data_IF_816878721786
#
_entry.id   IF_816878721786
#
_cell.length_a   1.000
_cell.length_b   1.000
_cell.length_c   1.000
_cell.angle_alpha   90.00
_cell.angle_beta   90.00
_cell.angle_gamma   90.00
#
_symmetry.space_group_name_H-M   'P 1'
#
loop_
_entity.id
_entity.type
_entity.pdbx_description
1 polymer ?
#
# COMPACT_ATOMS: atom_id res chain seq x y z
N UNK A 1 -20.29 11.53 -1.07
CA UNK A 1 -18.69 11.46 -1.90
C UNK A 1 -17.93 11.59 -0.38
N UNK A 2 -16.88 11.08 -0.90
CA UNK A 2 -15.87 11.66 -0.02
C UNK A 2 -15.30 12.50 -0.28
N UNK A 3 -14.99 13.61 0.55
CA UNK A 3 -13.48 14.43 0.43
C UNK A 3 -12.71 14.29 -0.10
N UNK A 4 -11.87 14.91 -0.80
CA UNK A 4 -10.95 14.48 -1.61
C UNK A 4 -9.66 15.96 -1.52
N UNK A 5 -8.64 15.74 -0.48
CA UNK A 5 -7.98 16.74 -0.32
C UNK A 5 -6.72 16.50 -1.13
N UNK A 6 -6.51 17.61 -1.81
CA UNK A 6 -5.29 17.54 -2.90
C UNK A 6 -4.21 17.99 -1.82
N UNK A 7 -2.88 17.39 -2.35
CA UNK A 7 -1.84 17.51 -1.30
C UNK A 7 -0.72 18.31 -1.93
N UNK A 8 -0.80 19.51 -2.01
CA UNK A 8 0.54 20.54 -2.85
C UNK A 8 1.25 21.22 -1.46
N UNK A 9 1.99 22.03 -2.26
CA UNK A 9 2.29 23.37 -1.33
C UNK A 9 3.21 22.75 -0.08
N UNK A 10 3.20 23.28 1.00
CA UNK A 10 3.55 23.20 2.14
C UNK A 10 3.38 21.74 3.26
N UNK A 11 2.39 20.83 2.60
CA UNK A 11 2.10 19.52 3.27
C UNK A 11 3.16 19.10 3.21
N UNK A 12 4.31 17.92 4.60
CA UNK A 12 4.62 17.16 4.43
C UNK A 12 4.35 15.89 3.70
N UNK A 13 5.12 14.94 2.65
CA UNK A 13 5.29 14.05 2.76
C UNK A 13 5.39 13.13 3.22
N UNK A 14 5.93 12.71 4.90
CA UNK A 14 6.13 12.25 5.45
C UNK A 14 5.50 12.11 7.11
N UNK A 15 5.09 11.33 7.58
CA UNK A 15 4.14 11.33 8.84
C UNK A 15 2.84 10.74 8.91
N UNK A 16 2.70 10.39 7.71
CA UNK A 16 1.73 9.41 7.39
C UNK A 16 1.43 8.41 6.66
N UNK A 17 0.14 7.57 6.98
CA UNK A 17 0.48 6.12 6.30
C UNK A 17 -0.48 6.20 5.29
N UNK A 18 -1.48 7.29 5.38
CA UNK A 18 -2.40 7.51 3.78
C UNK A 18 -1.96 7.88 2.77
N UNK A 19 -0.72 8.86 2.99
CA UNK A 19 -0.39 9.62 1.44
C UNK A 19 1.18 9.62 1.37
N UNK A 20 2.40 10.43 0.40
CA UNK A 20 3.31 10.53 0.56
C UNK A 20 4.21 9.43 0.35
N UNK A 21 5.49 9.11 1.03
CA UNK A 21 6.46 8.89 1.05
C UNK A 21 6.90 8.22 2.66
N UNK A 22 7.28 6.67 2.73
CA UNK A 22 7.62 5.98 4.04
C UNK A 22 8.76 5.68 3.72
N UNK A 23 9.31 5.50 4.58
CA UNK A 23 10.71 5.15 5.22
C UNK A 23 10.58 4.26 6.09
N UNK A 24 11.48 2.51 5.90
CA UNK A 24 11.29 1.66 6.87
C UNK A 24 12.42 1.37 7.26
N UNK A 25 13.67 1.56 6.74
CA UNK A 25 14.95 1.91 7.11
C UNK A 25 15.84 0.91 6.00
N UNK A 26 14.99 0.63 5.00
CA UNK A 26 16.01 -0.73 3.78
C UNK A 26 15.90 0.36 2.65
N UNK A 27 16.38 -0.15 1.83
CA UNK A 27 16.70 0.58 0.49
C UNK A 27 15.33 0.53 -0.26
N UNK A 28 14.39 -0.11 -0.29
CA UNK A 28 12.79 -0.04 -0.23
C UNK A 28 12.08 1.45 0.01
N UNK A 29 11.46 2.44 -0.75
CA UNK A 29 10.77 3.40 -0.08
C UNK A 29 9.45 3.39 -0.96
N UNK A 30 8.36 3.65 -0.10
CA UNK A 30 6.90 3.69 -0.24
C UNK A 30 6.91 4.57 -1.10
N UNK A 31 5.82 4.73 -2.19
CA UNK A 31 5.26 5.84 -2.78
C UNK A 31 3.63 5.65 -2.96
N UNK A 32 3.21 6.76 -2.16
CA UNK A 32 1.80 6.80 -1.82
C UNK A 32 1.34 7.96 -2.59
N UNK A 33 0.89 7.85 -4.18
CA UNK A 33 0.11 9.20 -4.63
C UNK A 33 -1.08 9.48 -4.59
N UNK A 34 -1.97 8.33 -3.78
CA UNK A 34 -2.96 8.59 -3.39
C UNK A 34 -3.47 7.58 -2.83
N UNK A 35 -4.83 8.12 -1.95
CA UNK A 35 -5.33 6.87 -0.81
C UNK A 35 -6.40 6.12 -1.08
N UNK A 36 -7.03 6.66 -2.65
CA UNK A 36 -8.53 5.93 -3.08
C UNK A 36 -8.38 4.95 -3.46
N UNK A 37 -9.24 3.80 -3.39
CA UNK A 37 -10.00 2.70 -4.19
C UNK A 37 -10.71 2.33 -4.47
N UNK A 38 -10.84 1.59 -5.92
CA UNK A 38 -12.17 1.28 -6.50
C UNK A 38 -12.63 0.05 -5.80
N UNK A 39 -12.36 -0.43 -5.32
CA UNK A 39 -12.94 -1.74 -4.61
C UNK A 39 -13.24 -1.89 -3.36
N UNK A 40 -13.95 -2.53 -2.61
CA UNK A 40 -14.47 -2.92 -1.28
C UNK A 40 -14.14 -3.82 -0.61
N UNK A 41 -12.77 -5.13 -0.65
CA UNK A 41 -12.25 -6.10 -0.30
C UNK A 41 -12.81 -6.37 1.41
N UNK A 42 -13.76 -7.38 1.17
CA UNK A 42 -14.26 -7.79 2.97
C UNK A 42 -13.18 -7.46 3.92
N UNK A 43 -12.06 -8.22 3.72
CA UNK A 43 -11.01 -8.20 4.63
C UNK A 43 -10.22 -6.94 4.61
N UNK A 44 -10.18 -5.68 3.69
CA UNK A 44 -9.64 -4.81 4.04
C UNK A 44 -9.32 -4.40 4.73
N UNK A 45 -7.86 -3.76 5.38
CA UNK A 45 -6.77 -3.85 6.14
C UNK A 45 -7.52 -2.53 6.84
N UNK A 46 -7.54 -1.51 6.01
CA UNK A 46 -7.53 0.24 5.55
C UNK A 46 -8.97 0.38 5.84
N UNK A 47 -10.18 -0.14 5.24
CA UNK A 47 -11.67 0.19 5.18
C UNK A 47 -11.81 0.90 3.66
N UNK A 48 -10.59 0.67 2.49
CA UNK A 48 -11.16 1.24 1.87
C UNK A 48 -12.18 1.45 0.58
N UNK A 49 -12.54 2.41 0.00
CA UNK A 49 -13.41 2.12 -1.55
C UNK A 49 -14.42 2.70 -1.15
N UNK A 50 -15.60 2.55 -2.03
CA UNK A 50 -16.78 3.20 -2.13
C UNK A 50 -18.04 2.66 -0.73
N UNK A 51 -17.55 1.40 -0.32
CA UNK A 51 -18.61 1.14 0.92
C UNK A 51 -17.58 1.53 2.18
N UNK A 52 -16.90 2.07 2.87
CA UNK A 52 -15.98 2.69 3.56
C UNK A 52 -16.90 2.46 4.63
N UNK A 53 -16.65 2.79 6.08
CA UNK A 53 -17.80 3.39 6.79
C UNK A 53 -17.15 4.28 8.01
N UNK A 54 -15.63 4.17 7.98
CA UNK A 54 -14.64 4.76 8.22
C UNK A 54 -13.83 5.59 7.94
N UNK A 55 -13.61 5.97 6.42
CA UNK A 55 -13.39 6.83 5.94
C UNK A 55 -14.02 7.94 5.70
N UNK A 56 -13.01 9.06 5.74
CA UNK A 56 -13.93 10.35 5.29
C UNK A 56 -13.20 11.54 4.45
N UNK A 57 -11.91 11.79 4.32
CA UNK A 57 -11.12 12.32 3.24
C UNK A 57 -10.25 11.02 3.04
N UNK A 58 -9.81 11.20 1.17
CA UNK A 58 -8.95 10.77 0.38
C UNK A 58 -7.96 11.86 0.33
N UNK A 59 -6.71 11.28 -0.17
CA UNK A 59 -5.45 11.89 -0.56
C UNK A 59 -5.36 12.14 -2.22
N UNK A 60 -5.36 13.10 -2.82
CA UNK A 60 -4.34 12.66 -3.82
C UNK A 60 -2.74 13.38 -4.22
N UNK A 61 -1.96 13.15 -4.13
CA UNK A 61 -0.93 14.48 -3.99
C UNK A 61 -0.50 14.60 -5.89
N UNK A 62 -0.18 15.78 -5.46
CA UNK A 62 0.54 16.09 -6.47
C UNK A 62 1.96 15.43 -7.40
N UNK A 63 1.82 15.69 -8.50
CA UNK A 63 3.30 14.55 -9.24
C UNK A 63 4.58 15.77 -8.87
N UNK A 64 4.61 16.93 -9.12
CA UNK A 64 6.14 17.22 -8.99
C UNK A 64 6.29 17.62 -7.68
N UNK A 65 5.40 17.58 -7.04
CA UNK A 65 5.63 17.74 -5.08
C UNK A 65 6.31 16.41 -4.88
N UNK A 66 5.36 15.30 -5.33
CA UNK A 66 6.02 13.93 -4.83
C UNK A 66 7.12 13.51 -5.34
N UNK A 67 7.78 14.17 -6.14
CA UNK A 67 9.12 13.35 -6.93
C UNK A 67 9.77 14.30 -6.41
N UNK A 68 9.95 15.57 -6.23
CA UNK A 68 10.56 16.64 -5.18
C UNK A 68 11.00 16.25 -4.20
N UNK A 69 9.76 15.25 -3.43
CA UNK A 69 10.14 15.06 -1.64
C UNK A 69 11.14 13.58 -2.08
N UNK A 70 10.47 12.79 -2.94
CA UNK A 70 11.04 11.32 -3.15
C UNK A 70 12.91 11.71 -3.74
N UNK A 71 13.20 12.79 -4.61
CA UNK A 71 14.60 12.96 -4.48
C UNK A 71 15.45 13.37 -3.57
N UNK A 72 14.71 14.32 -2.59
CA UNK A 72 15.54 14.84 -1.67
C UNK A 72 15.51 13.40 -0.39
N UNK A 73 14.50 12.37 -0.31
CA UNK A 73 14.33 11.71 0.82
C UNK A 73 15.38 10.35 -0.24
N UNK A 74 15.75 10.10 -1.25
CA UNK A 74 16.74 9.70 -2.23
C UNK A 74 18.32 9.87 -1.92
N UNK A 75 18.66 11.35 -1.57
CA UNK A 75 19.49 11.95 -1.52
C UNK A 75 20.32 12.19 -0.14
N UNK A 76 18.89 11.76 0.59
CA UNK A 76 19.19 11.69 2.40
C UNK A 76 19.93 10.19 3.17
N UNK A 77 19.09 9.15 1.71
CA UNK A 77 19.65 8.47 2.34
C UNK A 77 21.20 7.49 1.36
N UNK A 78 21.30 8.18 0.57
CA UNK A 78 22.64 8.44 0.06
C UNK A 78 23.55 6.72 -0.29
N UNK A 79 22.47 6.12 -1.00
CA UNK A 79 22.46 4.81 -1.40
C UNK A 79 21.79 4.97 -3.11
N UNK A 80 22.69 4.07 -3.83
CA UNK A 80 21.74 4.23 -5.45
C UNK A 80 21.20 2.67 -5.83
N UNK A 81 21.05 1.94 -4.68
CA UNK A 81 20.19 1.08 -4.77
C UNK A 81 18.60 0.77 -4.28
N UNK A 82 17.74 1.24 -4.87
CA UNK A 82 16.54 2.22 -4.16
C UNK A 82 15.41 1.55 -5.12
N UNK A 83 14.36 0.96 -4.23
CA UNK A 83 13.39 0.38 -4.78
C UNK A 83 12.39 1.40 -4.27
N UNK A 84 11.88 1.96 -5.81
CA UNK A 84 10.70 2.99 -5.44
C UNK A 84 8.88 1.90 -5.15
N UNK A 85 8.16 1.35 -4.40
CA UNK A 85 7.65 0.43 -4.44
C UNK A 85 6.23 1.69 -4.26
N UNK A 86 5.07 0.99 -5.38
CA UNK A 86 4.26 2.34 -5.49
C UNK A 86 3.80 1.48 -4.85
N UNK A 87 2.61 1.97 -3.72
CA UNK A 87 1.88 1.52 -2.92
C UNK A 87 0.71 2.36 -2.44
N UNK A 88 -0.29 2.08 -2.12
CA UNK A 88 -1.70 2.81 -0.85
C UNK A 88 -2.02 1.79 -0.18
N UNK A 89 -2.76 3.23 1.07
CA UNK A 89 -4.00 2.04 1.27
C UNK A 89 -5.14 1.96 0.67
N UNK A 90 -4.75 2.22 -0.44
CA UNK A 90 -6.43 2.13 -1.20
C UNK A 90 -5.57 0.73 -2.73
N UNK A 91 -5.68 1.60 -4.06
CA UNK A 91 -5.35 0.67 -5.17
C UNK A 91 -4.70 2.40 -5.79
N UNK A 92 -3.37 2.14 -6.17
CA UNK A 92 -2.18 3.01 -6.61
C UNK A 92 -2.38 3.32 -8.33
N UNK A 93 -3.54 2.67 -9.01
CA UNK A 93 -3.43 2.65 -9.96
C UNK A 93 -5.03 3.36 -11.03
N UNK A 94 -5.72 3.57 -9.17
CA UNK A 94 -6.43 5.28 -9.36
C UNK A 94 -6.10 5.99 -9.33
N UNK A 95 -4.30 6.53 -8.81
CA UNK A 95 -3.94 7.34 -9.27
C UNK A 95 -3.99 8.43 -11.01
N UNK A 96 -3.95 9.31 -11.29
CA UNK A 96 -4.41 9.92 -12.69
C UNK A 96 -3.40 10.19 -13.30
N UNK A 97 -1.93 10.06 -12.43
CA UNK A 97 -0.89 10.38 -13.45
C UNK A 97 0.25 9.38 -13.12
N UNK A 98 -0.15 8.04 -13.19
CA UNK A 98 0.44 6.78 -12.96
C UNK A 98 1.22 6.55 -13.70
N UNK A 99 1.33 6.70 -14.75
CA UNK A 99 2.29 6.56 -15.71
C UNK A 99 3.55 7.51 -15.96
N UNK A 100 3.27 9.00 -15.93
CA UNK A 100 4.30 10.20 -15.38
C UNK A 100 5.05 9.65 -13.84
N UNK A 101 4.24 9.20 -13.01
CA UNK A 101 5.05 8.81 -11.62
C UNK A 101 5.97 8.12 -12.17
N UNK A 102 5.72 6.92 -12.62
CA UNK A 102 6.82 6.05 -13.41
C UNK A 102 7.55 6.03 -13.82
N UNK A 103 7.61 7.10 -15.09
CA UNK A 103 8.54 7.79 -15.66
C UNK A 103 9.06 8.88 -15.09
N UNK A 104 9.17 9.25 -13.98
CA UNK A 104 10.07 10.64 -13.49
C UNK A 104 10.55 9.66 -12.37
N UNK A 105 10.43 8.75 -11.55
CA UNK A 105 10.80 7.63 -11.02
C UNK A 105 11.64 6.82 -12.08
N UNK A 106 11.41 6.68 -12.92
CA UNK A 106 12.50 6.01 -13.53
C UNK A 106 13.44 7.05 -14.04
N UNK A 107 13.44 8.03 -14.38
CA UNK A 107 14.71 9.19 -14.48
C UNK A 107 15.69 9.84 -13.17
N UNK A 108 15.03 8.60 -12.30
CA UNK A 108 16.25 9.38 -11.28
C UNK A 108 17.37 8.04 -11.04
N UNK A 109 18.49 8.66 -10.74
CA UNK A 109 19.40 7.49 -11.59
C UNK A 109 19.74 6.47 -10.22
N UNK A 110 19.07 7.20 -9.03
CA UNK A 110 19.14 6.08 -8.01
C UNK A 110 18.82 4.90 -7.65
N UNK A 111 17.43 4.92 -8.74
CA UNK A 111 16.37 4.07 -8.18
C UNK A 111 16.63 3.03 -9.49
N UNK A 112 16.92 1.85 -8.93
CA UNK A 112 16.90 0.36 -9.48
C UNK A 112 15.79 -0.39 -9.55
N UNK A 113 14.84 -0.67 -8.79
CA UNK A 113 13.67 -1.17 -8.82
C UNK A 113 12.30 -0.01 -9.07
N UNK A 114 11.10 0.10 -9.97
CA UNK A 114 10.29 0.40 -9.70
C UNK A 114 9.42 -1.09 -9.08
N UNK A 115 8.38 -0.84 -8.26
CA UNK A 115 7.31 -2.05 -8.08
C UNK A 115 6.12 -1.13 -8.01
N UNK A 116 4.77 -1.53 -8.20
CA UNK A 116 3.26 -2.00 -7.57
C UNK A 116 2.70 -2.81 -7.06
N UNK A 117 1.91 -2.28 -6.23
CA UNK A 117 0.97 -2.77 -5.91
C UNK A 117 -0.87 -3.12 -6.59
N UNK A 118 -1.62 -3.91 -6.88
CA UNK A 118 -2.78 -3.57 -7.36
C UNK A 118 -3.63 -4.91 -7.21
N UNK A 119 -5.43 -5.16 -6.98
CA UNK A 119 -5.86 -5.58 -7.30
C UNK A 119 -6.47 -6.01 -8.41
N UNK A 120 -6.19 -5.34 -9.54
CA UNK A 120 -5.86 -5.84 -10.93
C UNK A 120 -7.23 -4.89 -11.58
N UNK A 121 -8.56 -4.69 -11.20
CA UNK A 121 -9.46 -3.74 -11.71
C UNK A 121 -9.09 -2.84 -12.97
N UNK A 122 -8.10 -1.55 -12.59
CA UNK A 122 -7.59 -0.86 -13.34
C UNK A 122 -6.53 -0.99 -13.97
N UNK A 123 -6.18 -2.40 -14.08
CA UNK A 123 -4.67 -2.44 -14.91
C UNK A 123 -5.09 -3.36 -16.26
N UNK A 124 -5.34 -2.27 -17.39
CA UNK A 124 -5.92 -2.33 -18.77
C UNK A 124 -4.66 -2.79 -19.89
N UNK A 125 -4.95 -3.34 -20.79
CA UNK A 125 -3.81 -3.56 -21.73
C UNK A 125 -3.03 -2.29 -21.93
N UNK A 126 -3.85 -1.15 -22.57
CA UNK A 126 -3.22 0.02 -22.82
C UNK A 126 -2.47 0.45 -21.53
N UNK A 127 -2.52 0.38 -20.42
CA UNK A 127 -1.87 0.91 -19.23
C UNK A 127 -0.54 -0.09 -19.24
N UNK A 128 -0.85 -1.37 -19.20
CA UNK A 128 0.46 -2.54 -18.78
C UNK A 128 1.21 -1.84 -19.65
N UNK A 129 0.74 -1.91 -21.60
CA UNK A 129 1.52 -1.30 -22.59
C UNK A 129 2.41 0.25 -22.34
N UNK A 130 1.70 0.76 -21.68
CA UNK A 130 2.93 2.18 -21.03
C UNK A 130 3.20 2.42 -19.98
N UNK A 131 3.01 1.30 -19.68
CA UNK A 131 4.37 0.94 -18.20
C UNK A 131 5.24 -0.23 -18.44
N UNK A 132 5.45 -0.84 -19.15
CA UNK A 132 6.14 -1.78 -20.39
C UNK A 132 8.00 -0.99 -19.92
N UNK A 133 8.43 -1.96 -19.80
CA UNK A 133 10.10 -1.24 -19.81
C UNK A 133 10.54 -0.23 -18.80
N UNK A 134 9.45 0.29 -17.84
CA UNK A 134 9.68 1.43 -16.95
C UNK A 134 9.32 1.02 -15.99
N UNK A 135 8.60 -0.14 -15.57
CA UNK A 135 8.23 -0.75 -14.39
C UNK A 135 8.58 -2.39 -14.50
N UNK A 136 9.37 -2.44 -13.29
CA UNK A 136 10.22 -3.61 -12.89
C UNK A 136 9.34 -4.88 -12.75
N UNK A 137 8.47 -4.72 -11.53
CA UNK A 137 7.43 -5.28 -10.71
C UNK A 137 5.92 -5.13 -10.52
N UNK A 138 4.98 -5.95 -11.02
CA UNK A 138 3.45 -5.96 -10.57
C UNK A 138 3.45 -6.76 -9.55
N UNK A 139 3.10 -6.28 -8.03
CA UNK A 139 2.53 -7.37 -7.52
C UNK A 139 1.01 -7.45 -7.65
N UNK A 140 0.20 -8.34 -8.17
CA UNK A 140 -0.97 -8.43 -8.58
C UNK A 140 -1.96 -9.52 -7.74
N UNK A 141 -2.72 -8.91 -6.52
CA UNK A 141 -3.95 -9.56 -5.55
C UNK A 141 -5.01 -10.07 -6.66
N UNK A 142 -4.68 -12.02 -6.50
CA UNK A 142 -6.12 -12.41 -7.02
C UNK A 142 -6.32 -13.26 -6.09
N UNK A 143 -7.87 -13.28 -5.34
CA UNK A 143 -7.87 -14.61 -4.34
C UNK A 143 -8.77 -15.45 -4.69
N UNK A 144 -9.00 -15.33 -5.62
CA UNK A 144 -9.38 -16.17 -6.30
C UNK A 144 -10.18 -16.16 -7.85
N UNK A 145 -10.14 -17.61 -8.31
CA UNK A 145 -10.68 -17.22 -9.83
C UNK A 145 -11.83 -17.88 -10.36
N UNK A 146 -12.51 -18.15 -9.26
CA UNK A 146 -14.31 -18.25 -9.31
C UNK A 146 -14.46 -16.99 -9.21
N UNK A 147 -15.47 -16.66 -10.55
CA UNK A 147 -16.27 -15.01 -10.32
C UNK A 147 -17.12 -14.98 -9.72
N UNK A 148 -18.01 -14.89 -9.19
CA UNK A 148 -18.93 -15.08 -7.57
C UNK A 148 -18.16 -14.97 -6.47
N UNK A 149 -17.12 -16.16 -5.83
CA UNK A 149 -16.22 -15.57 -5.11
C UNK A 149 -15.13 -14.31 -5.07
N UNK A 150 -14.83 -14.10 -6.05
CA UNK A 150 -13.97 -13.33 -6.41
C UNK A 150 -14.65 -11.81 -5.87
N UNK A 151 -16.15 -11.74 -6.77
CA UNK A 151 -16.73 -10.67 -6.34
C UNK A 151 -16.89 -10.79 -5.24
N UNK A 152 -17.10 -11.45 -4.41
CA UNK A 152 -17.50 -11.54 -2.77
C UNK A 152 -16.62 -11.42 -1.84
N UNK A 153 -15.45 -11.87 -2.63
CA UNK A 153 -13.91 -11.10 -1.58
C UNK A 153 -13.23 -9.40 -1.97
N UNK A 154 -13.60 -9.19 -2.89
CA UNK A 154 -13.41 -7.93 -3.41
C UNK A 154 -14.84 -6.68 -3.43
N UNK A 155 -15.56 -7.40 -2.62
CA UNK A 155 -16.78 -6.87 -2.28
C UNK A 155 -17.36 -5.82 -2.96
N UNK A 156 -17.34 -5.90 -4.35
CA UNK A 156 -17.60 -4.92 -5.12
C UNK A 156 -18.65 -6.26 -6.79
N UNK A 157 -19.40 -5.81 -6.69
CA UNK A 157 -20.26 -6.69 -7.42
C UNK A 157 -20.09 -6.38 -8.84
N UNK A 158 -19.33 -5.42 -9.36
CA UNK A 158 -18.72 -5.09 -10.48
C UNK A 158 -17.64 -5.38 -11.03
N UNK A 159 -16.60 -6.09 -9.89
CA UNK A 159 -15.24 -6.56 -10.25
C UNK A 159 -15.33 -7.86 -11.42
N UNK A 160 -14.66 -7.79 -12.09
CA UNK A 160 -14.78 -9.08 -13.22
C UNK A 160 -13.13 -9.96 -12.72
N UNK A 161 -13.31 -10.96 -12.60
CA UNK A 161 -12.01 -11.92 -12.29
C UNK A 161 -11.73 -12.36 -13.90
N UNK A 162 -12.27 -12.21 -14.88
CA UNK A 162 -11.96 -12.73 -16.04
C UNK A 162 -10.95 -11.40 -16.46
N UNK A 163 -11.02 -10.40 -16.38
CA UNK A 163 -10.56 -8.73 -16.76
C UNK A 163 -8.92 -9.10 -15.89
N UNK A 164 -9.01 -9.19 -14.85
CA UNK A 164 -7.59 -9.89 -13.87
C UNK A 164 -6.90 -10.72 -14.42
N UNK A 165 -7.55 -12.14 -14.55
CA UNK A 165 -6.85 -12.92 -15.54
C UNK A 165 -6.02 -12.63 -16.95
N UNK A 166 -6.90 -11.61 -17.57
CA UNK A 166 -6.25 -11.07 -18.96
C UNK A 166 -5.31 -10.42 -18.49
N UNK A 167 -4.98 -9.53 -17.67
CA UNK A 167 -4.02 -8.59 -17.40
C UNK A 167 -3.30 -9.24 -16.68
N UNK A 168 -3.35 -10.46 -15.84
CA UNK A 168 -1.56 -11.17 -15.67
C UNK A 168 -1.15 -11.72 -16.56
N UNK A 169 -1.75 -12.17 -17.54
CA UNK A 169 -1.36 -13.23 -18.65
C UNK A 169 -0.63 -12.08 -19.38
N UNK A 170 -1.21 -11.04 -19.77
CA UNK A 170 -0.91 -9.54 -20.36
C UNK A 170 0.83 -9.17 -20.19
N UNK A 171 0.59 -9.47 -18.21
CA UNK A 171 2.20 -8.68 -17.63
C UNK A 171 2.70 -9.62 -17.58
N UNK A 172 2.34 -11.36 -17.40
CA UNK A 172 3.82 -12.76 -17.74
C UNK A 172 4.25 -12.27 -19.33
N UNK A 173 3.81 -12.14 -19.75
CA UNK A 173 4.28 -12.33 -21.54
C UNK A 173 4.95 -10.60 -21.98
N UNK A 174 4.84 -9.78 -20.63
CA UNK A 174 5.50 -8.62 -21.09
C UNK A 174 6.90 -8.53 -20.50
N UNK A 175 8.00 -7.17 -20.56
CA UNK A 175 9.04 -6.96 -19.62
C UNK A 175 8.70 -6.74 -18.32
N UNK A 176 7.90 -6.72 -17.74
CA UNK A 176 7.41 -6.58 -16.18
C UNK A 176 7.37 -8.03 -15.58
N UNK A 177 7.71 -8.25 -14.79
CA UNK A 177 8.03 -9.28 -13.44
C UNK A 177 6.55 -9.27 -12.77
N UNK A 178 5.95 -10.29 -12.89
CA UNK A 178 4.59 -10.36 -11.80
C UNK A 178 5.01 -11.28 -10.94
N UNK A 179 4.21 -10.92 -9.60
CA UNK A 179 3.89 -11.78 -8.60
C UNK A 179 2.75 -11.81 -8.37
N UNK A 180 2.28 -12.98 -8.39
CA UNK A 180 0.58 -13.44 -7.56
C UNK A 180 0.57 -12.82 -6.06
N UNK A 181 -0.24 -12.34 -5.91
CA UNK A 181 -0.02 -12.13 -4.25
C UNK A 181 -1.52 -12.12 -3.80
N UNK A 182 -2.23 -13.26 -3.21
CA UNK A 182 -3.46 -13.90 -2.42
C UNK A 182 -3.71 -13.25 -1.62
N UNK A 183 -4.39 -13.17 -0.79
CA UNK A 183 -4.64 -12.54 0.05
C UNK A 183 -5.61 -13.81 1.11
N UNK A 184 -4.72 -14.96 2.04
CA UNK A 184 -5.28 -16.14 2.15
C UNK A 184 -6.55 -15.86 3.85
N UNK A 185 -7.12 -15.69 3.11
CA UNK A 185 -8.86 -15.60 4.43
C UNK A 185 -9.73 -16.77 4.79
N UNK A 186 -8.80 -17.28 5.69
CA UNK A 186 -8.97 -18.89 6.44
C UNK A 186 -10.75 -19.16 6.27
N UNK A 187 -11.01 -19.97 5.87
CA UNK A 187 -12.61 -20.93 5.74
C UNK A 187 -13.36 -20.05 4.35
N UNK A 188 -12.60 -18.80 3.34
CA UNK A 188 -13.15 -18.74 2.71
C UNK A 188 -12.83 -18.56 1.05
N UNK A 189 -11.14 -18.43 1.08
CA UNK A 189 -10.90 -19.30 -0.18
C UNK A 189 -9.59 -20.19 0.49
N UNK A 190 -9.49 -21.02 1.08
CA UNK A 190 -9.13 -22.15 1.13
C UNK A 190 -8.31 -23.13 0.37
N UNK A 191 -9.33 -23.40 -0.52
CA UNK A 191 -9.28 -24.10 -1.80
C UNK A 191 -8.56 -23.20 -3.04
N UNK A 192 -9.28 -22.05 -3.04
CA UNK A 192 -8.48 -21.51 -4.55
C UNK A 192 -7.03 -21.09 -4.36
N UNK A 193 -6.61 -21.09 -2.79
CA UNK A 193 -4.45 -21.09 -3.13
C UNK A 193 -4.10 -21.98 -4.01
N UNK A 194 -4.00 -23.38 -3.72
CA UNK A 194 -3.49 -23.93 -4.67
C UNK A 194 -3.82 -23.71 -6.27
N UNK A 195 -5.05 -23.30 -6.56
CA UNK A 195 -5.45 -23.27 -7.85
C UNK A 195 -5.00 -21.94 -8.36
N UNK A 196 -4.40 -21.02 -7.39
CA UNK A 196 -4.05 -19.91 -7.83
C UNK A 196 -2.38 -19.96 -7.44
N UNK A 197 -1.81 -20.69 -7.47
CA UNK A 197 -0.35 -21.23 -6.98
C UNK A 197 0.03 -22.07 -9.10
N UNK A 198 -0.65 -23.06 -9.02
CA UNK A 198 -0.99 -23.63 -10.71
C UNK A 198 -0.87 -22.39 -11.72
N UNK A 199 -2.11 -21.76 -11.49
CA UNK A 199 -2.59 -20.34 -12.53
C UNK A 199 -1.32 -19.97 -12.72
N UNK A 200 -0.75 -19.20 -11.64
CA UNK A 200 0.70 -18.52 -11.64
C UNK A 200 1.78 -18.97 -12.11
N UNK A 201 2.23 -20.61 -11.63
CA UNK A 201 2.87 -21.07 -12.82
C UNK A 201 2.26 -21.18 -14.12
N UNK A 202 1.17 -21.85 -14.61
CA UNK A 202 0.64 -21.55 -16.22
C UNK A 202 1.21 -20.12 -16.80
N UNK A 203 1.38 -19.39 -16.36
CA UNK A 203 1.56 -18.45 -17.09
C UNK A 203 2.40 -17.93 -17.11
N UNK A 204 3.70 -18.84 -16.31
CA UNK A 204 5.06 -17.88 -15.98
C UNK A 204 5.24 -17.00 -14.94
N UNK A 205 4.51 -16.75 -14.34
CA UNK A 205 4.80 -15.43 -13.15
C UNK A 205 6.08 -15.67 -12.73
N UNK A 206 7.09 -14.45 -12.15
CA UNK A 206 7.76 -14.68 -11.34
C UNK A 206 9.37 -15.18 -12.57
N UNK A 207 10.10 -14.37 -13.69
CA UNK A 207 10.61 -14.46 -14.04
C UNK A 207 12.08 -13.71 -13.20
N UNK A 208 12.08 -12.93 -12.77
CA UNK A 208 13.46 -12.32 -11.68
C UNK A 208 12.69 -12.30 -10.51
N UNK A 209 11.74 -12.29 -9.87
CA UNK A 209 11.61 -12.70 -8.28
C UNK A 209 10.68 -13.10 -8.20
N UNK A 210 9.74 -13.91 -6.98
CA UNK A 210 9.39 -15.05 -6.69
C UNK A 210 7.41 -14.90 -7.68
N UNK A 211 7.62 -16.27 -8.31
CA UNK A 211 6.08 -15.93 -8.87
C UNK A 211 4.87 -15.74 -8.25
N UNK A 212 5.12 -15.72 -6.47
CA UNK A 212 3.80 -15.84 -5.69
C UNK A 212 4.13 -14.93 -4.22
N UNK A 213 3.38 -14.62 -3.46
CA UNK A 213 3.59 -14.09 -2.18
C UNK A 213 2.13 -14.15 -1.72
N UNK A 214 1.93 -15.61 -0.90
CA UNK A 214 0.91 -15.75 -0.40
C UNK A 214 0.86 -14.74 1.16
N UNK A 215 -0.17 -13.83 1.36
CA UNK A 215 -0.15 -12.93 1.95
C UNK A 215 -1.05 -13.61 3.26
N UNK A 216 -1.23 -13.38 5.08
CA UNK A 216 -1.71 -14.02 5.87
C UNK A 216 -2.31 -13.02 5.95
N UNK A 217 -4.11 -13.50 6.15
CA UNK A 217 -5.06 -12.27 6.63
C UNK A 217 -4.56 -11.85 7.76
N UNK A 218 -5.04 -10.72 8.23
CA UNK A 218 -4.82 -10.07 9.38
C UNK A 218 -6.08 -9.02 10.20
N UNK A 219 -6.17 -9.53 11.52
CA UNK A 219 -7.75 -8.59 11.45
C UNK A 219 -7.38 -7.10 12.16
N UNK A 220 -7.39 -6.14 11.20
CA UNK A 220 -7.28 -4.55 11.67
C UNK A 220 -8.41 -3.54 12.55
N UNK A 221 -8.15 -3.04 13.73
CA UNK A 221 -8.51 -2.64 14.48
C UNK A 221 -10.00 -1.47 13.74
N UNK A 222 -9.57 -0.55 12.76
CA UNK A 222 -10.02 0.03 11.74
C UNK A 222 -9.93 -0.34 10.63
N UNK A 223 -10.38 -1.46 9.97
CA UNK A 223 -10.47 -2.62 8.83
C UNK A 223 -11.43 -3.48 8.70
N UNK A 224 -11.89 -3.78 7.56
CA UNK A 224 -12.91 -4.60 7.19
C UNK A 224 -12.83 -5.93 7.76
N UNK A 225 -13.62 -6.93 8.48
CA UNK A 225 -13.88 -8.27 8.91
C UNK A 225 -14.36 -9.00 8.21
N UNK A 226 -14.10 -10.36 7.71
CA UNK A 226 -15.61 -11.05 7.10
C UNK A 226 -16.07 -12.07 8.26
N UNK A 227 -17.19 -12.04 7.99
CA UNK A 227 -18.09 -12.47 9.63
C UNK A 227 -17.57 -14.42 9.25
N UNK A 228 -17.28 -14.45 10.81
CA UNK A 228 -17.21 -15.76 11.02
C UNK A 228 -15.43 -16.31 10.89
N UNK A 229 -14.38 -14.99 9.92
CA UNK A 229 -13.41 -15.52 9.70
C UNK A 229 -12.38 -15.07 11.17
N UNK A 230 -11.35 -16.05 11.35
CA UNK A 230 -10.17 -15.50 12.23
C UNK A 230 -8.89 -15.76 11.77
N UNK A 231 -8.14 -15.31 11.87
CA UNK A 231 -6.37 -15.18 11.30
C UNK A 231 -6.11 -15.99 12.27
N UNK A 232 -5.26 -17.09 11.21
CA UNK A 232 -4.44 -18.03 11.97
C UNK A 232 -3.32 -17.42 12.26
N UNK A 233 -2.70 -18.26 13.09
CA UNK A 233 -1.35 -17.94 13.78
C UNK A 233 0.32 -18.03 12.64
N UNK A 234 0.74 -17.17 13.04
CA UNK A 234 2.14 -17.38 12.22
C UNK A 234 2.69 -18.82 11.92
N UNK A 235 2.92 -19.09 12.59
CA UNK A 235 3.14 -20.71 13.06
C UNK A 235 2.69 -21.70 11.88
N UNK A 236 1.60 -21.19 11.74
CA UNK A 236 0.14 -22.44 11.33
C UNK A 236 0.18 -21.76 9.94
N UNK A 237 0.35 -20.21 9.71
CA UNK A 237 0.62 -20.04 7.99
C UNK A 237 1.73 -20.22 7.79
N UNK A 238 3.10 -20.32 8.39
CA UNK A 238 4.20 -20.73 7.32
C UNK A 238 3.89 -21.93 7.49
N UNK A 239 3.67 -23.16 8.49
CA UNK A 239 3.69 -24.61 8.27
C UNK A 239 2.65 -25.03 6.96
N UNK A 240 1.57 -24.26 6.79
CA UNK A 240 0.69 -24.56 5.18
C UNK A 240 1.52 -23.82 3.95
N UNK A 241 2.11 -22.68 4.05
CA UNK A 241 3.16 -22.60 3.19
C UNK A 241 4.37 -23.73 2.49
N UNK A 242 4.77 -24.12 3.64
CA UNK A 242 5.96 -25.37 3.67
C UNK A 242 5.33 -26.21 2.96
N UNK A 243 4.34 -26.80 3.46
CA UNK A 243 3.42 -27.97 2.92
C UNK A 243 2.83 -28.02 0.97
N UNK A 244 2.41 -26.37 1.01
CA UNK A 244 2.36 -25.96 -0.72
C UNK A 244 4.00 -26.13 -1.14
N UNK A 245 5.02 -25.36 -0.15
CA UNK A 245 6.22 -25.19 -1.11
C UNK A 245 6.62 -26.70 -1.71
N UNK A 246 6.42 -27.66 -0.98
CA UNK A 246 6.83 -29.30 -1.28
C UNK A 246 5.94 -29.46 -2.07
N UNK A 247 4.42 -29.46 -2.65
CA UNK A 247 3.60 -29.81 -3.27
C UNK A 247 3.58 -29.73 -4.53
N UNK A 248 4.11 -28.21 -4.49
CA UNK A 248 3.96 -27.19 -6.10
C UNK A 248 5.57 -27.20 -6.45
N UNK A 249 6.68 -27.59 -5.22
CA UNK A 249 7.91 -27.39 -5.95
C UNK A 249 8.21 -25.80 -6.39
N UNK A 250 7.66 -24.61 -5.56
CA UNK A 250 8.09 -23.59 -5.58
C UNK A 250 8.15 -22.57 -4.67
N UNK A 251 8.66 -21.47 -4.19
CA UNK A 251 9.13 -20.55 -3.20
C UNK A 251 7.66 -20.02 -3.03
N UNK A 252 7.33 -20.24 -1.74
CA UNK A 252 5.98 -19.11 -1.10
C UNK A 252 6.39 -18.46 0.05
N UNK A 253 7.66 -19.16 1.12
CA UNK A 253 8.03 -18.56 2.13
C UNK A 253 9.22 -17.45 1.52
N UNK A 254 8.70 -15.93 1.27
CA UNK A 254 9.91 -15.10 0.87
C UNK A 254 10.48 -14.47 2.33
N UNK A 255 11.57 -14.14 1.60
CA UNK A 255 12.58 -12.95 2.32
C UNK A 255 12.47 -11.74 1.72
N UNK A 256 13.26 -10.69 2.71
CA UNK A 256 13.45 -9.37 2.30
C UNK A 256 14.65 -9.76 1.06
N UNK A 257 15.59 -10.66 1.13
CA UNK A 257 16.42 -10.99 0.11
C UNK A 257 16.34 -11.34 -1.18
N UNK A 258 14.81 -11.99 -1.35
CA UNK A 258 13.93 -12.39 -2.69
C UNK A 258 14.24 -11.27 -3.10
N UNK A 259 13.59 -10.03 -2.65
CA UNK A 259 13.93 -8.65 -3.49
C UNK A 259 14.79 -7.75 -3.62
N UNK A 260 16.14 -8.23 -3.53
CA UNK A 260 17.24 -8.15 -3.12
C UNK A 260 17.39 -6.02 -2.03
N UNK A 261 15.64 -6.64 -1.09
CA UNK A 261 15.70 -5.70 0.04
C UNK A 261 16.53 -5.87 1.15
N UNK A 262 17.39 -4.90 1.59
CA UNK A 262 18.20 -4.42 2.68
C UNK A 262 18.30 -3.67 3.78
N UNK A 263 18.16 -4.03 4.88
CA UNK A 263 18.88 -2.17 5.79
C UNK A 263 19.62 -1.17 5.38
N UNK A 264 19.56 -0.10 5.77
CA UNK A 264 19.99 0.45 5.35
C UNK A 264 19.63 2.14 6.57
N UNK A 265 20.37 2.91 6.64
CA UNK A 265 20.38 4.24 7.71
C UNK A 265 18.39 4.65 7.63
N UNK A 266 17.94 4.45 8.12
CA UNK A 266 16.12 5.44 8.44
C UNK A 266 16.86 6.96 8.38
N UNK A 267 15.44 7.63 7.79
CA UNK A 267 15.69 8.93 7.99
C UNK A 267 15.39 8.75 9.44
N UNK A 268 15.82 10.11 9.81
CA UNK A 268 15.95 10.51 11.48
C UNK A 268 14.23 10.89 11.81
N UNK A 269 13.59 10.71 13.10
CA UNK A 269 12.55 11.16 13.35
C UNK A 269 12.48 12.22 13.89
N UNK A 270 11.53 12.79 13.65
CA UNK A 270 11.05 14.22 13.85
C UNK A 270 10.61 14.69 15.06
N UNK A 271 10.05 13.55 15.42
CA UNK A 271 8.51 13.63 16.63
C UNK A 271 9.35 12.63 17.49
N UNK A 272 8.89 12.40 18.42
CA UNK A 272 8.79 11.42 19.42
C UNK A 272 7.89 10.93 20.55
N UNK A 273 7.27 9.65 20.18
CA UNK A 273 6.52 8.87 21.04
C UNK A 273 6.61 9.60 22.97
N UNK A 274 5.91 9.97 23.42
CA UNK A 274 5.57 10.93 24.62
C UNK A 274 6.04 12.39 24.68
N UNK A 275 6.52 13.05 23.40
CA UNK A 275 6.71 13.86 23.55
C UNK A 275 4.79 14.44 23.35
N UNK A 276 4.83 16.04 24.30
CA UNK A 276 3.97 16.88 24.18
C UNK A 276 4.64 17.97 23.17
N UNK A 277 3.63 18.31 22.37
CA UNK A 277 3.59 19.76 21.32
C UNK A 277 2.65 20.30 20.90
N UNK A 278 2.57 21.59 20.32
CA UNK A 278 2.16 22.45 19.34
C UNK A 278 1.96 21.57 17.99
N UNK A 279 0.70 21.11 17.34
CA UNK A 279 0.35 20.94 15.88
C UNK A 279 -0.23 22.15 15.32
N UNK A 280 -0.06 22.33 14.01
CA UNK A 280 -1.00 22.99 13.48
C UNK A 280 -1.70 22.73 12.59
N UNK A 281 -3.25 22.73 12.68
CA UNK A 281 -4.25 21.56 12.23
C UNK A 281 -4.24 22.17 10.38
N UNK A 282 -4.77 21.46 9.85
CA UNK A 282 -4.71 20.89 8.20
C UNK A 282 -6.01 20.62 7.60
N UNK A 283 -6.82 20.21 8.56
CA UNK A 283 -8.82 19.69 8.47
C UNK A 283 -8.68 18.25 9.31
N UNK A 284 -9.90 17.90 8.80
CA UNK A 284 -9.63 15.92 9.03
C UNK A 284 -9.34 15.10 8.50
N UNK A 285 -9.04 14.21 9.33
CA UNK A 285 -7.73 12.92 9.00
C UNK A 285 -8.65 12.29 8.07
N UNK A 286 -8.20 11.29 7.25
CA UNK A 286 -8.55 9.88 6.59
C UNK A 286 -9.83 9.61 7.39
N UNK A 287 -9.60 9.24 8.89
CA UNK A 287 -10.85 8.67 9.08
C UNK A 287 -11.73 9.02 10.08
N UNK A 288 -13.30 8.56 10.71
CA UNK A 288 -14.08 9.57 11.36
C UNK A 288 -12.75 9.30 12.76
N UNK A 289 -13.78 10.98 13.30
CA UNK A 289 -12.68 11.22 14.54
C UNK A 289 -11.24 11.52 15.10
N UNK A 290 -10.36 11.54 13.37
CA UNK A 290 -9.02 11.72 13.34
C UNK A 290 -9.06 12.97 12.43
N UNK A 291 -8.04 13.93 13.39
CA UNK A 291 -7.76 14.96 12.62
C UNK A 291 -6.25 15.10 11.79
N UNK A 292 -6.00 15.65 11.13
CA UNK A 292 -4.71 15.78 10.00
C UNK A 292 -3.96 16.92 10.76
N UNK A 293 -3.02 17.12 11.05
CA UNK A 293 -1.86 17.94 11.61
C UNK A 293 -0.52 18.12 11.13
N UNK A 294 0.00 18.93 11.24
CA UNK A 294 1.64 19.50 11.07
C UNK A 294 2.40 20.14 12.59
N UNK A 295 4.12 19.40 12.25
CA UNK A 295 4.81 19.68 13.04
C UNK A 295 6.39 19.15 12.21
N UNK A 296 7.13 20.44 12.60
CA UNK A 296 8.41 20.27 12.42
C UNK A 296 8.93 19.09 10.96
N UNK A 297 8.08 19.75 9.86
CA UNK A 297 8.02 19.13 8.13
C UNK A 297 7.70 17.99 8.38
N UNK A 298 6.69 17.29 9.38
CA UNK A 298 5.94 16.08 9.35
C UNK A 298 4.56 16.17 9.35
N UNK A 299 3.71 15.17 9.15
CA UNK A 299 2.07 15.32 9.22
C UNK A 299 1.64 14.49 10.34
N UNK A 300 1.27 14.41 11.09
CA UNK A 300 0.95 14.12 12.06
C UNK A 300 -0.80 13.61 12.08
N UNK A 301 -0.80 12.65 12.50
CA UNK A 301 -2.34 11.79 12.57
C UNK A 301 -2.59 12.26 14.52
N UNK A 302 -3.69 13.22 14.24
CA UNK A 302 -4.48 13.32 15.62
C UNK A 302 -5.45 11.81 15.94
N UNK A 303 -5.55 11.24 16.92
CA UNK A 303 -6.84 10.42 17.37
C UNK A 303 -7.47 10.98 18.05
N UNK A 304 -9.41 10.65 17.90
CA UNK A 304 -10.10 10.79 18.80
C UNK A 304 -9.97 12.35 19.29
N UNK A 305 -9.59 13.21 18.30
CA UNK A 305 -10.06 14.81 18.78
C UNK A 305 -11.44 15.51 18.79
N UNK A 306 -11.65 16.66 19.33
CA UNK A 306 -12.63 17.23 18.67
C UNK A 306 -12.78 17.51 17.93
N UNK A 307 -13.95 18.21 16.86
CA UNK A 307 -13.37 18.56 15.56
C UNK A 307 -12.76 20.43 16.15
N UNK A 308 -11.63 20.61 15.16
CA UNK A 308 -10.91 21.48 15.45
C UNK A 308 -10.99 22.07 14.01
N UNK A 309 -10.91 23.94 13.81
CA UNK A 309 -11.08 24.83 12.75
C UNK A 309 -9.61 24.18 11.92
N UNK A 310 -9.34 23.94 10.32
CA UNK A 310 -8.08 24.40 9.71
C UNK A 310 -7.45 25.52 10.12
N UNK A 311 -6.00 26.16 10.51
CA UNK A 311 -5.19 26.93 10.87
C UNK A 311 -5.15 27.14 12.42
N UNK A 312 -5.91 26.13 13.20
CA UNK A 312 -5.60 26.04 14.83
C UNK A 312 -4.44 25.46 15.06
N UNK A 313 -3.66 26.12 16.35
CA UNK A 313 -2.64 25.44 17.06
C UNK A 313 -3.64 24.42 17.99
N UNK A 314 -3.02 23.15 18.02
CA UNK A 314 -3.36 22.27 19.68
C UNK A 314 -2.35 21.63 20.03
N UNK A 315 -2.58 21.63 21.05
CA UNK A 315 -1.33 20.98 22.15
C UNK A 315 -2.04 19.24 22.24
N UNK A 316 -0.75 18.27 21.61
CA UNK A 316 -1.15 17.11 21.50
C UNK A 316 -0.07 16.06 21.94
N UNK A 317 -0.32 14.83 22.96
CA UNK A 317 1.15 14.21 23.11
C UNK A 317 1.20 12.65 21.77
N UNK A 318 2.04 12.70 21.26
CA UNK A 318 2.68 11.72 20.46
C UNK A 318 2.57 10.50 21.19
N UNK A 319 2.17 9.78 20.40
CA UNK A 319 1.54 7.92 20.85
C UNK A 319 2.12 7.21 20.36
N UNK A 320 3.04 7.56 19.17
CA UNK A 320 3.50 6.90 18.14
C UNK A 320 4.48 7.10 17.50
N UNK A 321 5.65 6.64 16.60
CA UNK A 321 6.21 7.33 16.30
C UNK A 321 7.07 6.59 15.34
N UNK A 322 7.16 5.23 14.75
CA UNK A 322 7.79 4.27 14.08
C UNK A 322 7.70 4.44 12.70
N UNK A 323 8.72 4.25 12.01
CA UNK A 323 8.83 4.36 10.62
C UNK A 323 8.46 5.53 10.20
N UNK A 324 9.03 6.88 10.93
CA UNK A 324 8.66 8.08 10.73
C UNK A 324 6.99 8.54 10.36
N UNK A 325 6.08 7.75 11.18
CA UNK A 325 4.75 7.58 11.27
C UNK A 325 3.95 8.02 12.23
N UNK A 326 3.64 8.86 12.22
CA UNK A 326 3.21 9.91 14.08
C UNK A 326 1.71 10.01 14.33
N UNK A 327 1.33 9.45 15.34
CA UNK A 327 0.04 9.25 15.53
C UNK A 327 0.12 10.15 17.08
N UNK A 328 -1.03 11.11 17.08
CA UNK A 328 -0.83 11.76 18.81
C UNK A 328 -1.94 11.78 18.92
N UNK A 329 -2.46 12.45 20.35
CA UNK A 329 -3.43 12.36 21.18
C UNK A 329 -3.89 13.93 21.22
N UNK A 330 -5.26 14.50 21.64
CA UNK A 330 -5.50 15.73 22.16
C UNK A 330 -4.75 15.64 23.56
N UNK A 331 -4.55 16.54 24.16
CA UNK A 331 -4.21 17.13 25.64
C UNK A 331 -4.48 17.65 26.69
N UNK A 332 -6.00 18.82 25.55
CA UNK A 332 -6.25 19.93 26.66
C UNK A 332 -5.85 20.96 25.51
N UNK A 333 -6.05 21.86 26.19
CA UNK A 333 -5.80 23.29 25.37
C UNK A 333 -5.97 23.72 23.83
N UNK A 334 -7.11 24.58 23.48
CA UNK A 334 -7.20 25.21 22.62
C UNK A 334 -6.50 26.94 22.58
#
# INVERSE_FOLDING_TARGET
MRRILRINGDIPLMGSVAFGLIDRGTNLIQVRPSSSCPLSCIFCSTDAGPKSRTRRTEFLVDLNYIISWFERLVESKGISDIEAHIDTVGDPFLYPKIVDLVKRLRDIPEVKVISAQTHGPLLTQKLIGELEGRIDRINLSIDSLEEGKAKYLAGSDWFRIDKVIEAAKRVAQSSIDLLIAPIWVPGLNDEDIPKIIEFALSIGAGKIWPALGIQKYEAYRGGRKPKGVKPISWGEFYRKLAELEREFGVKLILSPDDFGIRKVKPVEPRLRKGEILNVKVLGEGWKVGEVLAVARNRVVTVLDSPPVPPGSLIKVRVIRDRDNIYYARFTGGV
#
